data_IF_111115889125
#
_entry.id   IF_111115889125
#
_cell.length_a   1.000
_cell.length_b   1.000
_cell.length_c   1.000
_cell.angle_alpha   90.00
_cell.angle_beta   90.00
_cell.angle_gamma   90.00
#
_symmetry.space_group_name_H-M   'P 1'
#
loop_
_entity.id
_entity.type
_entity.pdbx_description
1 polymer ?
#
# COMPACT_ATOMS: atom_id res chain seq x y z
N UNK A 1 17.93 -16.17 -26.92
CA UNK A 1 17.83 -16.46 -25.91
C UNK A 1 17.00 -16.97 -25.22
N UNK A 2 17.56 -17.69 -23.97
CA UNK A 2 17.02 -19.38 -23.14
C UNK A 2 16.88 -17.99 -21.91
N UNK A 3 15.36 -18.23 -21.44
CA UNK A 3 14.80 -18.08 -20.36
C UNK A 3 14.96 -19.41 -19.15
N UNK A 4 16.52 -19.37 -18.10
CA UNK A 4 15.79 -20.44 -17.47
C UNK A 4 14.68 -20.43 -16.03
N UNK A 5 13.69 -20.77 -16.36
CA UNK A 5 12.91 -20.39 -15.03
C UNK A 5 13.02 -21.46 -14.09
N UNK A 6 13.58 -21.15 -13.31
CA UNK A 6 14.21 -21.96 -11.90
C UNK A 6 12.72 -22.28 -11.26
N UNK A 7 11.76 -23.78 -11.18
CA UNK A 7 10.53 -24.12 -10.77
C UNK A 7 11.23 -24.41 -8.84
N UNK A 8 10.94 -23.74 -8.04
CA UNK A 8 11.28 -24.10 -6.80
C UNK A 8 10.51 -25.39 -6.58
N UNK A 9 11.35 -26.63 -5.95
CA UNK A 9 10.72 -28.09 -5.61
C UNK A 9 9.85 -27.87 -4.59
N UNK A 10 8.74 -28.58 -4.96
CA UNK A 10 7.90 -29.18 -3.90
C UNK A 10 7.99 -29.57 -2.69
N UNK A 11 8.32 -28.90 -1.95
CA UNK A 11 8.32 -29.42 -0.31
C UNK A 11 7.25 -28.67 0.71
N UNK A 12 6.21 -30.09 0.86
CA UNK A 12 5.26 -28.98 2.18
C UNK A 12 4.70 -28.82 2.47
N UNK A 13 3.21 -28.61 2.25
CA UNK A 13 1.77 -27.72 2.24
C UNK A 13 1.64 -27.89 3.95
N UNK A 14 2.38 -26.83 4.26
CA UNK A 14 2.24 -26.15 5.75
C UNK A 14 0.99 -24.83 5.31
N UNK A 15 -0.10 -25.06 6.20
CA UNK A 15 -1.17 -24.16 6.57
C UNK A 15 -0.97 -22.85 6.08
N UNK A 16 -1.66 -22.08 4.87
CA UNK A 16 -2.52 -21.03 4.64
C UNK A 16 -1.84 -19.80 5.62
N UNK A 17 -0.20 -19.49 5.37
CA UNK A 17 0.29 -18.03 5.10
C UNK A 17 -0.52 -17.30 4.04
N UNK A 18 -0.92 -16.73 3.66
CA UNK A 18 -1.44 -16.01 2.75
C UNK A 18 0.10 -15.32 2.36
N UNK A 19 0.60 -15.83 0.94
CA UNK A 19 2.07 -14.91 0.77
C UNK A 19 1.68 -13.45 0.50
N UNK A 20 2.43 -12.46 1.52
CA UNK A 20 2.25 -11.34 1.06
C UNK A 20 2.45 -10.60 -0.07
N UNK A 21 1.69 -9.88 -0.52
CA UNK A 21 1.82 -9.03 -2.12
C UNK A 21 2.64 -8.73 -2.47
N UNK A 22 2.95 -9.13 -4.10
CA UNK A 22 4.53 -9.08 -4.52
C UNK A 22 5.23 -7.35 -4.29
N UNK A 23 6.04 -7.13 -5.11
CA UNK A 23 6.99 -6.11 -5.28
C UNK A 23 5.85 -4.65 -5.48
N UNK A 24 5.95 -4.13 -4.79
CA UNK A 24 4.97 -2.92 -5.08
C UNK A 24 6.53 -1.80 -5.74
N UNK A 25 6.00 -0.97 -6.92
CA UNK A 25 7.13 0.13 -7.23
C UNK A 25 6.86 1.75 -7.54
N UNK A 26 7.30 2.61 -7.17
CA UNK A 26 6.99 3.92 -7.17
C UNK A 26 6.47 4.22 -8.98
N UNK A 27 6.08 4.91 -9.33
CA UNK A 27 5.40 5.25 -10.26
C UNK A 27 6.77 5.73 -11.28
N UNK A 28 7.82 6.14 -11.24
CA UNK A 28 8.90 6.76 -11.99
C UNK A 28 9.67 5.01 -12.06
N UNK A 29 9.78 3.76 -11.29
CA UNK A 29 10.21 2.62 -11.14
C UNK A 29 11.73 3.00 -10.42
N UNK A 30 11.83 3.75 -9.51
CA UNK A 30 13.28 4.50 -8.99
C UNK A 30 13.51 3.35 -7.55
N UNK A 31 12.62 3.01 -7.17
CA UNK A 31 12.29 2.39 -5.82
C UNK A 31 11.29 1.05 -6.08
N UNK A 32 11.78 0.26 -5.07
CA UNK A 32 10.53 -1.17 -5.12
C UNK A 32 10.56 -1.27 -3.82
N UNK A 33 9.27 -2.01 -2.95
CA UNK A 33 9.38 -2.57 -1.65
C UNK A 33 8.57 -3.83 -1.81
N UNK A 34 8.89 -4.75 -0.79
CA UNK A 34 7.85 -5.74 -0.48
C UNK A 34 8.34 -6.21 1.27
N UNK A 35 7.33 -7.47 1.12
CA UNK A 35 7.68 -7.99 2.22
C UNK A 35 8.52 -9.50 1.98
N UNK A 36 9.83 -9.45 2.50
CA UNK A 36 10.93 -10.39 2.15
C UNK A 36 10.53 -11.65 3.73
N UNK A 37 10.91 -13.19 2.66
CA UNK A 37 10.76 -14.40 3.61
C UNK A 37 12.43 -14.28 4.08
N UNK A 38 12.19 -14.45 5.40
CA UNK A 38 13.51 -15.08 5.68
C UNK A 38 13.06 -16.08 7.39
N UNK A 39 13.88 -17.63 7.38
CA UNK A 39 13.12 -18.34 8.04
C UNK A 39 12.18 -18.46 8.49
N UNK A 40 10.86 -18.21 7.58
CA UNK A 40 9.98 -18.43 7.87
C UNK A 40 8.69 -17.41 8.33
N UNK A 41 9.69 -16.14 8.71
CA UNK A 41 9.12 -14.63 9.48
C UNK A 41 9.49 -13.54 7.76
N UNK A 42 8.42 -12.70 7.92
CA UNK A 42 8.17 -11.48 7.26
C UNK A 42 9.04 -10.12 7.30
N UNK A 43 9.82 -9.62 6.69
CA UNK A 43 10.61 -8.24 6.48
C UNK A 43 10.54 -7.26 6.78
N UNK A 44 10.21 -5.94 5.97
CA UNK A 44 10.58 -5.13 5.17
C UNK A 44 11.66 -5.25 4.12
N UNK A 45 11.77 -4.86 3.15
CA UNK A 45 12.65 -5.28 2.04
C UNK A 45 12.38 -3.62 1.02
N UNK A 46 13.52 -2.48 0.93
CA UNK A 46 13.79 -1.50 -0.04
C UNK A 46 14.42 -2.10 -1.29
N UNK A 47 14.01 -2.10 -2.26
CA UNK A 47 15.16 -1.94 -3.69
C UNK A 47 15.15 -0.60 -4.31
N UNK A 48 16.49 -0.44 -4.64
CA UNK A 48 17.20 0.77 -5.30
C UNK A 48 16.75 0.30 -6.48
N UNK A 49 16.56 0.80 -7.82
CA UNK A 49 16.30 0.26 -9.19
C UNK A 49 17.02 1.62 -10.41
N UNK A 50 17.20 2.48 -9.98
CA UNK A 50 17.76 3.80 -10.35
C UNK A 50 18.90 3.48 -10.79
N UNK A 51 19.81 2.45 -10.69
CA UNK A 51 21.21 2.26 -10.92
C UNK A 51 21.61 1.06 -11.75
N UNK A 52 22.85 1.28 -11.95
CA UNK A 52 23.62 0.13 -12.91
C UNK A 52 23.36 -1.35 -12.63
N UNK A 53 23.09 -1.77 -11.40
CA UNK A 53 22.46 -2.51 -10.53
C UNK A 53 21.55 -2.30 -9.62
N UNK A 54 20.42 -2.98 -9.46
CA UNK A 54 19.73 -2.63 -8.26
C UNK A 54 19.81 -3.73 -7.34
N UNK A 55 19.91 -2.99 -5.71
CA UNK A 55 19.95 -3.81 -5.09
C UNK A 55 19.32 -3.24 -3.53
N UNK A 56 18.97 -4.25 -2.76
CA UNK A 56 17.93 -4.80 -1.79
C UNK A 56 18.85 -3.88 -0.85
N UNK A 57 17.98 -3.14 0.05
CA UNK A 57 18.05 -2.86 1.52
C UNK A 57 17.46 -3.45 2.59
N UNK A 58 17.87 -4.33 3.50
CA UNK A 58 16.66 -4.43 4.30
C UNK A 58 16.28 -4.09 5.30
N UNK A 59 15.00 -3.69 5.41
CA UNK A 59 14.58 -3.12 6.49
C UNK A 59 14.23 -3.95 8.09
N UNK A 60 14.48 -4.37 8.17
CA UNK A 60 14.30 -5.48 9.45
C UNK A 60 13.79 -4.41 10.80
N UNK A 61 13.18 -4.56 11.60
CA UNK A 61 12.60 -4.11 13.12
C UNK A 61 13.13 -5.82 13.89
N UNK A 62 12.85 -5.15 15.41
CA UNK A 62 13.05 -6.07 16.24
C UNK A 62 12.31 -7.46 16.22
N UNK A 63 11.07 -7.34 15.55
CA UNK A 63 10.08 -8.25 15.21
C UNK A 63 9.82 -8.18 13.83
N UNK A 64 9.36 -9.90 13.66
CA UNK A 64 8.53 -10.03 12.06
C UNK A 64 7.65 -9.47 11.85
N UNK A 65 7.08 -8.97 10.46
CA UNK A 65 6.21 -8.16 10.09
C UNK A 65 4.82 -9.44 10.35
N UNK A 66 3.75 -9.14 10.50
CA UNK A 66 2.35 -9.89 10.73
C UNK A 66 1.60 -9.77 9.61
N UNK A 67 1.14 -11.00 9.48
CA UNK A 67 -0.07 -11.54 8.07
C UNK A 67 -0.75 -9.88 8.01
N UNK A 68 -0.81 -9.92 6.72
CA UNK A 68 -1.64 -8.45 6.33
C UNK A 68 -0.94 -7.21 6.36
N UNK A 69 0.55 -7.03 6.72
CA UNK A 69 0.74 -6.13 6.28
C UNK A 69 1.39 -5.51 5.36
N UNK A 70 1.16 -4.30 5.03
CA UNK A 70 1.32 -4.20 3.83
C UNK A 70 2.12 -2.71 3.21
N UNK A 71 3.18 -3.09 2.46
CA UNK A 71 4.44 -2.23 1.93
C UNK A 71 4.18 -1.45 0.76
N UNK A 72 5.12 -0.17 0.57
CA UNK A 72 4.70 0.70 -0.48
C UNK A 72 6.08 1.38 -0.35
N UNK A 73 6.94 1.48 -0.98
CA UNK A 73 8.17 2.51 -1.65
C UNK A 73 7.22 4.11 -1.83
N UNK A 74 8.43 4.99 -1.31
CA UNK A 74 7.90 5.97 -1.57
C UNK A 74 9.07 7.16 -2.53
N UNK A 75 8.84 8.07 -3.32
CA UNK A 75 9.78 8.70 -3.95
C UNK A 75 10.89 9.02 -3.75
N UNK A 76 11.14 9.59 -2.53
CA UNK A 76 12.12 9.92 -1.43
C UNK A 76 13.29 8.49 -1.09
N UNK A 77 13.02 6.89 -1.25
CA UNK A 77 13.36 5.90 -0.57
C UNK A 77 13.08 5.59 0.57
N UNK A 78 12.22 6.30 1.03
CA UNK A 78 11.33 5.21 1.81
C UNK A 78 10.50 4.30 2.12
N UNK A 79 9.91 3.75 3.03
CA UNK A 79 9.14 2.45 2.38
C UNK A 79 8.60 2.71 3.58
N UNK A 80 6.69 3.21 3.25
CA UNK A 80 5.40 2.98 3.99
C UNK A 80 5.34 1.78 4.29
N UNK A 81 4.95 1.26 5.20
CA UNK A 81 4.09 0.20 6.21
C UNK A 81 3.14 0.46 6.97
N UNK A 82 1.88 -0.72 6.18
CA UNK A 82 0.77 -0.57 7.05
C UNK A 82 0.57 -1.57 7.80
N UNK A 83 0.43 -1.40 9.91
CA UNK A 83 0.13 -2.62 10.27
C UNK A 83 -0.97 -2.68 10.83
N UNK A 84 -1.94 -3.65 11.87
CA UNK A 84 -2.91 -3.96 12.12
C UNK A 84 -2.29 -3.90 13.54
N UNK A 85 -2.62 -2.67 14.27
CA UNK A 85 -2.29 -2.95 15.83
C UNK A 85 -3.13 -2.69 16.71
N UNK A 86 -3.77 -3.83 17.71
CA UNK A 86 -4.62 -3.95 18.78
C UNK A 86 -6.32 -3.15 17.43
N UNK A 87 -6.51 -3.43 16.28
CA UNK A 87 -7.57 -3.43 15.66
C UNK A 87 -7.52 -2.20 14.94
N UNK A 88 -6.63 -1.16 15.01
CA UNK A 88 -6.27 -0.04 13.98
C UNK A 88 -5.13 -0.24 12.97
N UNK A 89 -5.55 0.77 11.92
CA UNK A 89 -4.72 0.70 10.85
C UNK A 89 -3.26 2.06 11.14
N UNK A 90 -2.08 1.23 11.61
CA UNK A 90 -1.27 2.22 11.76
C UNK A 90 -0.42 2.27 10.58
N UNK A 91 0.15 3.59 10.03
CA UNK A 91 1.18 3.94 9.17
C UNK A 91 2.34 4.39 9.93
N UNK A 92 3.66 3.71 9.28
CA UNK A 92 4.51 4.72 9.65
C UNK A 92 5.79 4.58 8.64
N UNK A 93 6.85 5.23 8.28
CA UNK A 93 7.77 5.58 7.11
C UNK A 93 8.73 5.00 7.51
N UNK A 94 9.60 3.83 7.16
CA UNK A 94 11.03 3.14 7.37
C UNK A 94 11.67 3.79 6.58
N UNK A 95 13.03 3.68 6.71
CA UNK A 95 14.31 4.31 6.22
C UNK A 95 15.76 3.50 6.99
N UNK A 96 16.54 3.20 5.67
CA UNK A 96 17.96 2.79 6.70
C UNK A 96 18.64 4.22 7.25
N UNK A 97 19.25 3.88 8.71
CA UNK A 97 19.90 4.84 9.20
C UNK A 97 21.44 3.94 9.65
N UNK A 98 22.13 3.46 8.84
CA UNK A 98 23.53 2.53 8.70
C UNK A 98 23.20 1.11 9.19
N UNK A 99 23.00 0.85 10.60
CA UNK A 99 23.20 0.06 11.05
C UNK A 99 21.96 -1.04 10.86
N UNK A 100 21.09 -0.12 11.38
CA UNK A 100 19.51 -0.47 11.90
C UNK A 100 18.05 0.37 10.74
N UNK A 101 17.38 0.31 10.75
CA UNK A 101 16.46 0.56 10.29
C UNK A 101 15.79 1.77 11.67
N UNK A 102 15.50 2.77 10.65
CA UNK A 102 14.54 3.80 11.29
C UNK A 102 13.11 4.19 11.53
N UNK A 103 11.94 4.59 11.92
CA UNK A 103 10.88 4.08 11.83
C UNK A 103 10.65 5.42 12.13
N UNK A 104 9.20 6.80 11.69
CA UNK A 104 8.79 7.76 11.64
C UNK A 104 7.34 7.26 11.62
N UNK A 105 6.64 7.40 12.97
CA UNK A 105 5.00 6.98 12.83
C UNK A 105 4.38 8.33 12.55
N UNK A 106 3.48 7.91 11.45
CA UNK A 106 2.43 8.84 11.00
C UNK A 106 1.42 8.80 11.20
N UNK A 107 0.48 7.86 12.03
CA UNK A 107 -0.98 8.10 13.16
C UNK A 107 -1.24 6.53 12.70
N UNK A 108 -2.30 6.57 13.02
CA UNK A 108 -3.35 5.59 12.53
C UNK A 108 -4.83 5.72 12.68
N UNK A 109 -5.55 4.90 11.66
CA UNK A 109 -6.75 5.46 11.30
C UNK A 109 -7.90 3.98 12.24
N UNK A 110 -8.91 4.28 12.53
CA UNK A 110 -9.59 3.92 13.37
C UNK A 110 -10.99 3.74 12.22
N UNK A 111 -11.31 2.35 12.21
CA UNK A 111 -12.65 1.69 11.01
C UNK A 111 -13.42 1.69 12.06
N UNK A 112 -14.05 2.44 12.16
CA UNK A 112 -15.34 2.79 13.17
C UNK A 112 -16.81 1.13 13.21
N UNK A 113 -16.53 0.63 11.98
CA UNK A 113 -17.15 -0.40 12.35
C UNK A 113 -16.93 -1.90 12.31
N UNK A 114 -15.67 -1.87 12.90
CA UNK A 114 -14.46 -3.09 12.93
C UNK A 114 -14.62 -4.14 12.11
N UNK A 115 -15.43 -3.76 10.89
CA UNK A 115 -15.62 -4.54 9.80
C UNK A 115 -14.92 -4.35 8.52
N UNK A 116 -14.31 -2.95 8.38
CA UNK A 116 -14.08 -2.42 6.74
C UNK A 116 -12.62 -2.99 6.66
N UNK A 117 -12.07 -3.46 6.00
CA UNK A 117 -10.78 -3.78 5.76
C UNK A 117 -10.28 -2.18 5.06
N UNK A 118 -9.09 -1.82 5.90
CA UNK A 118 -7.85 -1.13 4.75
C UNK A 118 -7.23 -1.65 4.35
N UNK A 119 -6.74 -0.55 3.15
CA UNK A 119 -5.63 -1.35 2.24
C UNK A 119 -4.98 0.13 1.58
N UNK A 120 -3.70 -0.15 1.03
CA UNK A 120 -2.91 0.77 0.29
C UNK A 120 -3.06 0.73 -1.06
N UNK A 121 -3.62 2.04 -1.52
CA UNK A 121 -3.56 1.77 -3.13
C UNK A 121 -2.44 2.26 -3.73
N UNK A 122 -2.15 1.59 -5.16
CA UNK A 122 -1.12 1.92 -5.68
C UNK A 122 0.02 3.12 -5.31
N UNK A 123 1.12 3.11 -5.68
CA UNK A 123 1.97 4.11 -5.53
C UNK A 123 1.18 5.40 -6.29
N UNK A 124 1.24 6.42 -5.45
CA UNK A 124 0.75 8.00 -6.32
C UNK A 124 2.25 8.15 -7.64
N UNK A 125 1.16 9.08 -8.30
CA UNK A 125 2.13 9.80 -9.54
C UNK A 125 3.41 9.89 -9.19
N UNK A 126 3.65 10.95 -8.10
CA UNK A 126 4.45 11.81 -7.66
C UNK A 126 5.43 11.15 -6.61
N UNK A 127 5.10 10.21 -6.22
CA UNK A 127 5.44 9.43 -5.11
C UNK A 127 5.71 10.05 -4.06
N UNK A 128 5.55 11.25 -3.48
CA UNK A 128 5.66 12.17 -2.12
C UNK A 128 4.60 11.67 -1.39
N UNK A 129 3.26 11.24 -1.62
CA UNK A 129 1.53 10.93 -0.91
C UNK A 129 1.56 9.55 -1.31
N UNK A 130 0.56 8.87 0.00
CA UNK A 130 0.26 7.63 0.17
C UNK A 130 -1.41 7.88 0.33
N UNK A 131 -1.81 6.69 -0.68
CA UNK A 131 -3.30 6.77 0.19
C UNK A 131 -3.77 5.24 0.64
N UNK A 132 -4.95 5.35 1.07
CA UNK A 132 -5.76 3.70 1.23
C UNK A 132 -7.06 4.14 1.04
N UNK A 133 -7.95 2.79 1.05
CA UNK A 133 -8.99 2.80 1.14
C UNK A 133 -10.05 2.21 2.04
N UNK A 134 -10.35 2.15 2.99
CA UNK A 134 -11.20 1.96 3.83
C UNK A 134 -12.30 1.73 2.88
N UNK A 135 -12.61 0.10 3.11
CA UNK A 135 -13.88 -0.73 2.72
C UNK A 135 -14.93 -0.76 3.87
N UNK A 136 -15.97 0.11 4.38
CA UNK A 136 -16.91 -0.50 4.55
C UNK A 136 -17.95 -1.66 4.06
N UNK A 137 -19.46 -1.96 4.99
CA UNK A 137 -20.21 -2.70 3.73
C UNK A 137 -20.73 -1.84 3.35
N UNK A 138 -21.02 -0.44 3.81
CA UNK A 138 -21.84 0.63 2.74
C UNK A 138 -21.82 1.87 2.11
N UNK A 139 -19.94 1.71 2.71
CA UNK A 139 -19.13 2.79 2.09
C UNK A 139 -17.77 2.76 2.23
N UNK A 140 -17.06 3.49 1.32
CA UNK A 140 -15.59 3.18 1.17
C UNK A 140 -15.28 4.88 1.62
N UNK A 141 -14.01 4.88 2.71
CA UNK A 141 -14.03 5.91 2.59
C UNK A 141 -12.07 6.02 2.11
N UNK A 142 -11.64 7.23 1.59
CA UNK A 142 -10.29 7.86 0.77
C UNK A 142 -9.88 8.36 1.48
N UNK A 143 -8.43 8.07 2.28
CA UNK A 143 -7.00 8.27 3.41
C UNK A 143 -6.53 8.44 2.45
N UNK A 144 -5.68 9.88 2.59
CA UNK A 144 -4.45 10.25 2.80
C UNK A 144 -3.75 9.67 3.77
N UNK A 145 -2.71 8.77 3.76
CA UNK A 145 -2.17 8.16 4.99
C UNK A 145 -0.70 9.06 4.94
N UNK A 146 0.13 9.35 4.01
CA UNK A 146 1.08 9.89 4.10
C UNK A 146 1.31 10.97 3.15
N UNK A 147 2.30 12.23 3.35
CA UNK A 147 2.54 13.13 2.60
C UNK A 147 1.47 13.98 2.82
N UNK A 148 0.72 14.27 4.35
CA UNK A 148 -0.29 15.31 4.62
C UNK A 148 0.31 16.20 5.80
N UNK A 149 0.33 16.94 6.57
CA UNK A 149 0.64 17.78 7.27
C UNK A 149 0.22 17.66 8.63
N UNK A 150 -0.63 16.30 8.64
CA UNK A 150 -1.01 16.39 10.44
C UNK A 150 -1.62 14.90 10.39
N UNK A 151 -1.00 13.71 9.91
CA UNK A 151 -1.22 12.57 9.89
C UNK A 151 -2.37 12.19 8.76
N UNK A 152 -2.67 10.72 8.55
CA UNK A 152 -3.90 10.13 8.30
C UNK A 152 -5.05 11.11 8.12
N UNK A 153 -5.26 11.96 7.00
CA UNK A 153 -6.69 12.46 6.61
C UNK A 153 -7.52 12.02 5.78
N UNK A 154 -8.94 11.71 6.07
CA UNK A 154 -9.86 11.21 5.31
C UNK A 154 -10.34 12.52 3.99
N UNK A 155 -10.30 12.02 2.94
CA UNK A 155 -10.31 13.39 1.50
C UNK A 155 -11.47 12.98 1.20
N UNK A 156 -12.21 11.34 1.04
CA UNK A 156 -13.48 11.38 0.43
C UNK A 156 -14.29 10.08 0.93
N UNK A 157 -15.62 10.14 1.11
CA UNK A 157 -16.07 9.17 1.54
C UNK A 157 -17.23 8.61 0.08
N UNK A 158 -16.99 7.49 -0.10
CA UNK A 158 -18.16 7.35 -1.50
C UNK A 158 -19.31 5.91 -0.85
N UNK A 159 -20.32 6.17 -1.35
CA UNK A 159 -21.44 5.50 -1.50
C UNK A 159 -21.07 3.49 -2.23
N UNK A 160 -21.53 2.80 -1.40
CA UNK A 160 -21.06 1.30 -2.12
C UNK A 160 -19.30 0.82 -1.44
N UNK A 161 -19.11 -0.31 -2.35
CA UNK A 161 -18.06 -1.17 -1.92
C UNK A 161 -16.93 -0.52 -3.02
N UNK A 162 -15.65 0.05 -2.94
CA UNK A 162 -15.06 0.32 -3.80
C UNK A 162 -13.88 -0.79 -4.02
N UNK A 163 -13.49 -0.96 -5.08
CA UNK A 163 -12.10 -2.23 -5.34
C UNK A 163 -11.19 -1.39 -6.48
N UNK A 164 -9.99 -2.14 -6.58
CA UNK A 164 -9.31 -1.06 -7.88
C UNK A 164 -8.31 -0.28 -7.07
N UNK A 165 -8.23 0.52 -8.09
CA UNK A 165 -7.03 1.78 -7.70
C UNK A 165 -6.35 1.88 -9.07
N UNK A 166 -6.87 3.09 -9.99
CA UNK A 166 -5.95 3.44 -11.12
C UNK A 166 -6.12 4.89 -11.18
N UNK A 167 -4.63 5.34 -11.03
CA UNK A 167 -4.02 6.94 -11.04
C UNK A 167 -4.65 7.29 -12.56
N UNK A 168 -5.31 8.29 -13.02
CA UNK A 168 -5.65 8.97 -14.33
C UNK A 168 -4.86 9.57 -14.84
N UNK A 169 -4.12 10.74 -13.84
CA UNK A 169 -3.06 11.72 -14.23
C UNK A 169 -2.18 11.72 -13.65
N UNK A 170 -1.32 12.67 -14.15
CA UNK A 170 0.14 12.59 -13.27
C UNK A 170 0.35 13.58 -11.96
N UNK A 171 -0.73 14.14 -11.71
CA UNK A 171 -0.61 15.11 -10.57
C UNK A 171 -1.05 13.84 -9.52
N UNK A 172 -1.95 12.72 -9.71
CA UNK A 172 -2.77 11.84 -8.55
C UNK A 172 -3.39 12.51 -7.80
N UNK A 173 -4.30 13.17 -8.83
CA UNK A 173 -5.83 13.99 -8.19
C UNK A 173 -6.92 13.42 -8.51
N UNK A 174 -6.55 12.42 -9.97
CA UNK A 174 -8.37 11.60 -10.86
C UNK A 174 -7.57 9.98 -10.39
N UNK A 175 -8.41 9.91 -9.09
CA UNK A 175 -8.71 8.14 -9.00
C UNK A 175 -9.78 7.18 -9.79
N UNK A 176 -9.48 6.66 -10.78
CA UNK A 176 -10.61 5.61 -11.05
C UNK A 176 -10.50 4.54 -9.77
N UNK A 177 -11.88 4.00 -9.73
CA UNK A 177 -12.35 3.03 -8.82
C UNK A 177 -13.27 1.90 -9.64
N UNK A 178 -13.28 0.97 -9.14
CA UNK A 178 -14.88 0.30 -9.27
C UNK A 178 -15.82 0.33 -8.13
N UNK A 179 -16.90 1.19 -7.93
CA UNK A 179 -17.45 0.83 -7.19
C UNK A 179 -18.77 -0.26 -7.67
N UNK A 180 -19.18 -0.97 -6.46
CA UNK A 180 -20.36 -2.25 -6.38
C UNK A 180 -21.40 -1.20 -5.19
N UNK A 181 -22.94 -1.16 -5.82
CA UNK A 181 -24.01 -0.68 -5.64
C UNK A 181 -25.08 -1.40 -6.51
N UNK A 182 -25.79 -2.52 -4.87
CA UNK A 182 -26.72 -3.44 -5.47
C UNK A 182 -26.53 -4.00 -6.01
N UNK A 183 -25.30 -4.97 -6.44
CA UNK A 183 -24.76 -5.58 -7.16
C UNK A 183 -24.31 -5.54 -8.82
N UNK A 184 -24.26 -4.34 -9.01
CA UNK A 184 -23.64 -4.08 -9.82
C UNK A 184 -22.75 -3.18 -10.32
N UNK A 185 -21.24 -3.69 -10.67
CA UNK A 185 -19.99 -2.76 -11.02
C UNK A 185 -19.63 -1.98 -11.65
N UNK A 186 -19.61 -0.55 -11.37
CA UNK A 186 -19.36 0.34 -12.57
C UNK A 186 -17.53 0.84 -12.17
N UNK A 187 -17.35 1.26 -12.94
CA UNK A 187 -15.68 2.04 -12.96
C UNK A 187 -16.28 3.99 -12.44
N UNK A 188 -15.73 4.15 -11.46
CA UNK A 188 -15.88 5.55 -11.37
C UNK A 188 -14.53 6.69 -11.23
N UNK A 189 -14.52 8.02 -11.44
CA UNK A 189 -13.62 8.41 -11.27
C UNK A 189 -13.93 9.72 -9.78
N UNK A 190 -12.66 9.32 -9.16
CA UNK A 190 -12.64 10.32 -7.90
C UNK A 190 -11.73 10.92 -7.80
N UNK A 191 -12.59 12.42 -7.95
CA UNK A 191 -11.77 13.76 -7.83
C UNK A 191 -10.92 14.22 -6.28
N UNK A 192 -9.88 13.87 -6.05
CA UNK A 192 -9.06 14.10 -4.68
C UNK A 192 -9.12 15.29 -4.22
N UNK A 193 -8.95 16.45 -4.92
CA UNK A 193 -8.95 17.47 -4.10
C UNK A 193 -10.32 18.61 -3.89
N UNK A 194 -11.59 17.82 -4.90
CA UNK A 194 -12.35 18.61 -4.81
C UNK A 194 -13.82 17.62 -3.41
N UNK A 195 -12.70 16.35 -3.46
CA UNK A 195 -13.61 15.45 -2.14
C UNK A 195 -14.75 14.79 -2.43
N UNK A 196 -14.95 15.07 -3.87
CA UNK A 196 -16.77 14.07 -4.51
C UNK A 196 -16.23 13.09 -5.45
N UNK A 197 -16.92 12.63 -5.83
CA UNK A 197 -18.07 11.63 -7.16
C UNK A 197 -17.73 12.15 -8.14
N UNK A 198 -17.41 12.92 -8.80
CA UNK A 198 -17.37 12.77 -10.55
C UNK A 198 -18.15 12.31 -11.15
N UNK A 199 -19.37 12.78 -10.99
CA UNK A 199 -20.88 11.94 -11.65
C UNK A 199 -20.60 12.52 -13.01
N UNK A 200 -20.24 10.89 -13.65
CA UNK A 200 -20.79 11.28 -15.41
C UNK A 200 -21.85 12.18 -15.55
N UNK A 201 -21.68 13.11 -16.33
CA UNK A 201 -22.34 14.09 -17.08
C UNK A 201 -22.96 13.30 -18.39
#
# INVERSE_FOLDING_TARGET
MTVCVIEPSAGHEDENVTAPTGCTLTADGAYGARLASAGGSWFPERWTLDGPEPYAVPLPRNQPEEPGTEVQPMADGRVLIHRVVAGRHAFSLLYPTGPGTGELPLGAVECSDGTARLRLLPPAPGGERAYALAVGPRATSVWLVAGGTFGPERLAELPGRCSGGVWLDRSGRLLALDRETGGHTKTIVVDLECGGDLQQR
#
